data_IF_737199726657
#
_entry.id   IF_737199726657
#
_cell.length_a   1.000
_cell.length_b   1.000
_cell.length_c   1.000
_cell.angle_alpha   90.00
_cell.angle_beta   90.00
_cell.angle_gamma   90.00
#
_symmetry.space_group_name_H-M   'P 1'
#
loop_
_entity.id
_entity.type
_entity.pdbx_description
1 polymer ?
#
# COMPACT_ATOMS: atom_id res chain seq x y z
N UNK A 1 -11.39 -2.72 -49.64
CA UNK A 1 -10.25 -1.49 -49.92
C UNK A 1 -9.11 -1.89 -49.47
N UNK A 2 -8.33 -2.91 -50.14
CA UNK A 2 -7.19 -3.18 -49.22
C UNK A 2 -5.97 -2.66 -49.68
N UNK A 3 -5.46 -2.11 -48.18
CA UNK A 3 -4.41 -1.50 -48.67
C UNK A 3 -2.80 -2.52 -48.33
N UNK A 4 -2.16 -2.54 -49.58
CA UNK A 4 -0.87 -2.93 -49.93
C UNK A 4 0.16 -2.29 -48.66
N UNK A 5 0.66 -2.50 -47.77
CA UNK A 5 2.13 -2.15 -47.21
C UNK A 5 2.93 -3.00 -48.00
N UNK A 6 4.52 -2.37 -47.99
CA UNK A 6 5.81 -2.94 -48.75
C UNK A 6 5.94 -3.71 -47.35
N UNK A 7 6.49 -5.36 -47.81
CA UNK A 7 7.50 -5.75 -46.70
C UNK A 7 8.81 -4.95 -46.50
N UNK A 8 9.06 -5.08 -44.83
CA UNK A 8 10.16 -4.47 -44.28
C UNK A 8 10.69 -6.06 -43.24
N UNK A 9 11.77 -6.02 -43.70
CA UNK A 9 12.28 -7.50 -43.52
C UNK A 9 12.46 -8.36 -42.21
N UNK A 10 12.65 -9.46 -41.70
CA UNK A 10 12.41 -10.39 -40.55
C UNK A 10 13.11 -9.66 -39.32
N UNK A 11 12.54 -10.04 -38.31
CA UNK A 11 12.99 -9.21 -36.68
C UNK A 11 11.75 -9.62 -36.24
N UNK A 12 10.09 -9.31 -36.61
CA UNK A 12 9.41 -8.51 -35.57
C UNK A 12 9.02 -10.45 -34.90
N UNK A 13 8.98 -10.73 -33.42
CA UNK A 13 8.72 -11.46 -32.56
C UNK A 13 6.81 -11.44 -32.28
N UNK A 14 6.10 -11.47 -33.08
CA UNK A 14 4.71 -11.48 -32.86
C UNK A 14 4.14 -11.87 -31.78
N UNK A 15 4.25 -11.38 -30.52
CA UNK A 15 3.58 -11.88 -29.41
C UNK A 15 1.76 -12.39 -29.93
N UNK A 16 1.26 -13.62 -29.94
CA UNK A 16 -0.33 -13.99 -30.58
C UNK A 16 -0.86 -14.37 -28.91
N UNK A 17 -1.65 -13.79 -28.79
CA UNK A 17 -2.74 -13.54 -27.39
C UNK A 17 -3.56 -14.38 -27.93
N UNK A 18 -3.68 -16.00 -27.70
CA UNK A 18 -4.49 -16.81 -28.12
C UNK A 18 -5.55 -16.35 -26.93
N UNK A 19 -7.32 -15.82 -27.05
CA UNK A 19 -8.10 -15.68 -26.03
C UNK A 19 -8.61 -17.41 -26.40
N UNK A 20 -8.70 -18.31 -25.75
CA UNK A 20 -9.44 -19.58 -25.13
C UNK A 20 -10.49 -19.67 -25.10
N UNK A 21 -11.13 -20.29 -26.54
CA UNK A 21 -12.47 -20.05 -26.41
C UNK A 21 -13.38 -20.94 -25.47
N UNK A 22 -14.27 -19.86 -24.45
CA UNK A 22 -15.24 -20.90 -23.98
C UNK A 22 -14.61 -22.20 -22.64
N UNK A 23 -14.21 -21.98 -21.72
CA UNK A 23 -14.14 -22.66 -20.56
C UNK A 23 -13.89 -21.87 -19.49
N UNK A 24 -14.82 -22.08 -18.62
CA UNK A 24 -15.09 -21.47 -17.02
C UNK A 24 -13.27 -20.84 -17.16
N UNK A 25 -13.32 -19.01 -17.28
CA UNK A 25 -12.09 -19.05 -16.31
C UNK A 25 -11.91 -18.86 -15.09
N UNK A 26 -11.33 -19.98 -14.80
CA UNK A 26 -10.28 -20.80 -13.39
C UNK A 26 -9.30 -19.73 -14.00
N UNK A 27 -9.31 -18.40 -13.59
CA UNK A 27 -7.94 -17.71 -13.13
C UNK A 27 -7.42 -19.20 -12.20
N UNK A 28 -6.50 -19.89 -12.61
CA UNK A 28 -5.17 -20.14 -11.89
C UNK A 28 -4.52 -19.57 -11.08
N UNK A 29 -4.61 -18.62 -10.04
CA UNK A 29 -4.40 -18.60 -9.18
C UNK A 29 -3.96 -20.35 -8.59
N UNK A 30 -2.74 -20.83 -9.20
CA UNK A 30 -2.04 -21.77 -8.04
C UNK A 30 -2.27 -21.51 -6.68
N UNK A 31 -3.03 -22.38 -5.95
CA UNK A 31 -3.07 -22.33 -4.54
C UNK A 31 -1.96 -23.08 -3.72
N UNK A 32 -1.53 -22.05 -3.32
CA UNK A 32 0.25 -22.90 -2.88
C UNK A 32 -0.63 -24.05 -1.66
N UNK A 33 0.48 -25.07 -2.19
CA UNK A 33 0.08 -25.87 -1.28
C UNK A 33 -0.32 -26.22 0.19
N UNK A 34 -1.43 -25.79 0.87
CA UNK A 34 -2.04 -26.08 1.96
C UNK A 34 -1.13 -27.16 3.03
N UNK A 35 -0.62 -27.76 2.75
CA UNK A 35 -0.10 -28.84 3.53
C UNK A 35 1.73 -28.27 3.85
N UNK A 36 2.02 -28.62 5.55
CA UNK A 36 2.78 -28.13 5.64
C UNK A 36 4.11 -28.60 4.70
N UNK A 37 5.68 -27.53 5.11
CA UNK A 37 6.61 -27.52 4.04
C UNK A 37 6.68 -29.35 4.20
N UNK A 38 7.04 -30.07 2.94
CA UNK A 38 7.54 -31.11 3.13
C UNK A 38 9.31 -31.64 3.27
N UNK A 39 9.62 -30.27 2.87
CA UNK A 39 11.12 -30.57 3.44
C UNK A 39 11.38 -28.93 3.94
N UNK A 40 11.56 -28.61 5.06
CA UNK A 40 12.11 -27.39 5.04
C UNK A 40 13.43 -27.09 5.44
N UNK A 41 14.40 -28.34 5.31
CA UNK A 41 15.40 -27.94 5.11
C UNK A 41 15.87 -28.02 3.70
N UNK A 42 15.39 -28.55 2.69
CA UNK A 42 15.60 -28.00 1.24
C UNK A 42 15.57 -26.51 0.98
N UNK A 43 13.91 -26.62 1.51
CA UNK A 43 13.53 -25.11 1.59
C UNK A 43 14.45 -23.78 2.00
N UNK A 44 15.36 -24.24 3.06
CA UNK A 44 15.86 -23.58 3.94
C UNK A 44 17.54 -23.04 2.93
N UNK A 45 17.91 -24.20 2.33
CA UNK A 45 19.21 -24.44 2.03
C UNK A 45 18.92 -23.30 0.89
N UNK A 46 17.87 -23.40 -0.37
CA UNK A 46 17.61 -23.11 -1.35
C UNK A 46 17.57 -21.33 -1.02
N UNK A 47 16.81 -20.88 0.44
CA UNK A 47 16.98 -19.68 0.25
C UNK A 47 17.96 -19.08 0.59
N UNK A 48 18.97 -20.16 1.29
CA UNK A 48 20.65 -19.63 1.79
C UNK A 48 21.34 -19.06 1.01
N UNK A 49 20.98 -20.37 -0.21
CA UNK A 49 21.69 -20.23 -1.71
C UNK A 49 21.96 -19.16 -1.76
N UNK A 50 20.56 -18.42 -2.15
CA UNK A 50 20.00 -17.26 -3.00
C UNK A 50 20.59 -15.69 -2.19
N UNK A 51 20.37 -15.86 -0.55
CA UNK A 51 20.82 -15.19 -0.16
C UNK A 51 22.53 -14.70 -0.16
N UNK A 52 23.15 -16.07 -0.12
CA UNK A 52 24.72 -16.12 -0.63
C UNK A 52 25.13 -15.53 -1.66
N UNK A 53 24.66 -15.86 -2.74
CA UNK A 53 25.03 -15.28 -4.23
C UNK A 53 24.61 -13.58 -3.85
N UNK A 54 23.00 -13.20 -3.55
CA UNK A 54 23.19 -12.14 -3.87
C UNK A 54 24.29 -11.10 -2.72
N UNK A 55 24.46 -11.99 -1.96
CA UNK A 55 26.07 -11.04 -0.72
C UNK A 55 27.25 -10.60 -1.10
N UNK A 56 27.51 -12.38 -1.67
CA UNK A 56 28.87 -12.41 -2.26
C UNK A 56 29.41 -12.28 -3.62
N UNK A 57 28.25 -12.39 -4.41
CA UNK A 57 27.91 -11.85 -5.95
C UNK A 57 27.53 -10.71 -6.15
N UNK A 58 26.34 -10.15 -5.97
CA UNK A 58 25.51 -8.77 -5.77
C UNK A 58 23.89 -9.27 -6.96
N UNK A 59 23.49 -8.42 -6.96
CA UNK A 59 22.08 -8.64 -6.90
C UNK A 59 21.88 -9.15 -8.69
N UNK A 60 22.98 -8.23 -9.50
CA UNK A 60 22.37 -8.76 -10.75
C UNK A 60 22.83 -10.39 -11.24
N UNK A 61 23.81 -10.81 -10.06
CA UNK A 61 23.90 -12.48 -10.76
C UNK A 61 22.67 -13.47 -9.80
N UNK A 62 22.28 -12.80 -8.77
CA UNK A 62 21.51 -13.26 -7.88
C UNK A 62 19.49 -13.03 -9.04
N UNK A 63 19.29 -11.93 -9.32
CA UNK A 63 18.50 -11.98 -10.36
C UNK A 63 18.75 -12.81 -11.49
N UNK A 64 19.87 -13.13 -12.23
CA UNK A 64 20.06 -13.98 -13.10
C UNK A 64 20.14 -15.23 -13.18
N UNK A 65 20.27 -15.94 -11.61
CA UNK A 65 20.20 -17.17 -11.31
C UNK A 65 18.95 -17.41 -11.12
N UNK A 66 18.38 -16.89 -10.62
CA UNK A 66 16.46 -16.67 -10.27
C UNK A 66 15.40 -16.56 -11.69
N UNK A 67 16.17 -15.87 -12.73
CA UNK A 67 15.57 -15.95 -14.12
C UNK A 67 16.00 -17.66 -14.87
N UNK A 68 17.20 -17.59 -14.68
CA UNK A 68 17.43 -19.38 -14.97
C UNK A 68 16.42 -20.37 -14.39
N UNK A 69 16.58 -20.10 -13.62
CA UNK A 69 15.70 -21.01 -12.28
C UNK A 69 14.30 -21.25 -12.55
N UNK A 70 13.38 -19.95 -13.00
CA UNK A 70 12.31 -19.69 -13.10
C UNK A 70 11.89 -20.36 -14.73
N UNK A 71 12.94 -20.36 -15.55
CA UNK A 71 13.29 -20.26 -17.56
C UNK A 71 12.88 -22.42 -17.49
N UNK A 72 13.87 -22.39 -16.16
CA UNK A 72 14.04 -24.53 -16.22
C UNK A 72 12.53 -24.61 -15.48
N UNK A 73 11.98 -24.32 -14.16
CA UNK A 73 10.50 -24.76 -14.03
C UNK A 73 9.15 -24.12 -15.43
N UNK A 74 9.45 -23.62 -15.96
CA UNK A 74 8.44 -23.31 -17.09
C UNK A 74 8.57 -24.51 -17.86
N UNK A 75 10.10 -24.65 -18.60
CA UNK A 75 10.48 -25.50 -19.23
C UNK A 75 10.26 -27.12 -18.84
N UNK A 76 10.20 -26.97 -17.54
CA UNK A 76 9.61 -28.50 -16.68
C UNK A 76 8.04 -28.83 -16.51
N UNK A 77 7.27 -27.70 -16.80
CA UNK A 77 5.89 -27.50 -17.17
C UNK A 77 5.06 -26.86 -16.06
N UNK A 78 5.96 -26.58 -14.98
CA UNK A 78 5.56 -25.75 -13.83
C UNK A 78 4.98 -24.61 -14.14
N UNK A 79 3.72 -24.40 -13.65
CA UNK A 79 2.80 -22.81 -13.85
C UNK A 79 3.75 -22.05 -12.36
N UNK A 80 4.53 -21.52 -12.74
CA UNK A 80 4.68 -20.02 -11.47
C UNK A 80 3.73 -19.38 -11.04
N UNK A 81 2.93 -18.84 -11.72
CA UNK A 81 1.56 -17.85 -12.25
C UNK A 81 2.52 -16.74 -11.50
N UNK A 82 1.49 -15.56 -10.90
CA UNK A 82 2.81 -14.38 -10.55
C UNK A 82 3.35 -14.13 -9.01
N UNK A 83 4.54 -13.52 -10.00
CA UNK A 83 5.52 -13.11 -8.73
C UNK A 83 5.03 -13.02 -7.24
N UNK A 84 4.64 -13.60 -6.19
CA UNK A 84 3.86 -13.18 -4.97
C UNK A 84 4.69 -13.11 -4.05
N UNK A 85 5.13 -12.27 -3.05
CA UNK A 85 5.56 -12.79 -2.03
C UNK A 85 4.63 -13.17 -1.15
N UNK A 86 4.90 -14.02 0.24
CA UNK A 86 3.84 -14.36 1.07
C UNK A 86 2.96 -13.64 1.95
N UNK A 87 2.08 -13.85 2.13
CA UNK A 87 0.98 -12.57 2.67
C UNK A 87 1.52 -12.21 4.29
N UNK A 88 2.67 -11.71 4.05
CA UNK A 88 3.48 -11.33 5.72
C UNK A 88 3.88 -9.85 5.53
N UNK A 89 4.23 -9.39 6.30
CA UNK A 89 4.93 -7.79 6.54
C UNK A 89 6.56 -8.02 5.90
N UNK A 90 7.05 -7.58 5.18
CA UNK A 90 8.07 -7.61 4.11
C UNK A 90 9.10 -7.25 5.19
N UNK A 91 8.98 -6.56 5.98
CA UNK A 91 10.28 -6.67 6.89
C UNK A 91 10.01 -6.90 8.22
N UNK A 92 10.97 -7.69 9.03
CA UNK A 92 11.21 -8.96 9.69
C UNK A 92 11.21 -7.84 10.92
N UNK A 93 10.72 -8.07 12.11
CA UNK A 93 10.63 -7.61 13.31
C UNK A 93 12.39 -7.21 13.92
N UNK A 94 12.78 -8.17 13.91
CA UNK A 94 14.53 -8.04 13.91
C UNK A 94 15.16 -6.61 12.86
N UNK A 95 14.35 -6.54 12.10
CA UNK A 95 14.91 -5.42 10.84
C UNK A 95 14.41 -3.64 10.86
N UNK A 96 13.44 -3.78 11.92
CA UNK A 96 12.80 -2.91 11.43
C UNK A 96 13.55 -0.96 12.77
N UNK A 97 14.49 -1.57 13.39
CA UNK A 97 14.80 -0.58 14.24
C UNK A 97 14.04 -0.08 15.46
N UNK A 98 15.13 0.83 16.12
CA UNK A 98 14.51 1.63 17.36
C UNK A 98 13.21 2.59 16.68
N UNK A 99 11.86 2.91 17.08
CA UNK A 99 11.35 3.68 17.15
C UNK A 99 11.86 5.31 17.40
N UNK A 100 11.67 6.21 16.32
CA UNK A 100 12.70 7.77 16.83
C UNK A 100 11.56 8.62 17.57
N UNK A 101 10.26 8.52 17.70
CA UNK A 101 9.36 9.35 18.26
C UNK A 101 9.45 8.58 19.62
N UNK A 102 8.44 9.76 20.40
CA UNK A 102 7.17 9.32 21.28
C UNK A 102 6.19 8.33 21.13
N UNK A 103 5.98 7.05 20.82
CA UNK A 103 4.72 6.65 20.91
C UNK A 103 3.37 7.10 21.30
N UNK A 104 3.51 7.18 23.09
CA UNK A 104 2.16 7.89 23.66
C UNK A 104 1.95 9.41 23.51
N UNK A 105 3.40 9.90 23.11
CA UNK A 105 2.37 11.18 22.60
C UNK A 105 1.83 11.53 21.16
N UNK A 106 2.08 10.30 20.23
CA UNK A 106 2.16 10.62 19.00
C UNK A 106 0.59 10.16 18.97
N UNK A 107 0.32 8.73 19.81
CA UNK A 107 -1.04 8.24 19.96
C UNK A 107 -1.92 9.23 20.05
N UNK A 108 -1.85 9.71 21.24
CA UNK A 108 -2.18 10.83 21.87
C UNK A 108 -2.48 12.15 20.74
N UNK A 109 -1.84 12.89 19.97
CA UNK A 109 -1.94 13.47 19.15
C UNK A 109 -2.88 12.79 17.77
N UNK A 110 -2.55 11.53 16.95
CA UNK A 110 -3.66 11.04 16.16
C UNK A 110 -5.12 11.20 17.07
N UNK A 111 -5.00 10.48 18.15
CA UNK A 111 -6.34 10.54 18.41
C UNK A 111 -7.45 11.93 18.12
N UNK A 112 -6.63 12.99 18.77
CA UNK A 112 -7.27 14.12 18.83
C UNK A 112 -7.42 14.82 17.49
N UNK A 113 -6.72 14.69 16.48
CA UNK A 113 -6.81 14.76 15.52
C UNK A 113 -7.89 14.25 14.65
N UNK A 114 -8.05 12.73 14.62
CA UNK A 114 -8.90 12.06 14.23
C UNK A 114 -10.41 12.56 14.68
N UNK A 115 -10.59 12.64 16.55
CA UNK A 115 -11.36 13.12 16.60
C UNK A 115 -11.90 15.24 15.94
N UNK A 116 -11.06 15.54 15.99
CA UNK A 116 -11.61 16.80 15.24
C UNK A 116 -12.01 17.01 13.58
N UNK A 117 -11.29 15.66 13.04
CA UNK A 117 -12.05 15.31 11.82
C UNK A 117 -12.83 14.99 12.29
N UNK A 118 -13.65 14.36 12.96
CA UNK A 118 -15.14 13.24 12.95
C UNK A 118 -15.54 14.43 13.47
N UNK A 119 -15.45 15.17 14.40
CA UNK A 119 -16.43 16.32 15.22
C UNK A 119 -16.45 17.52 13.84
N UNK A 120 -15.70 17.66 13.16
CA UNK A 120 -16.01 18.50 12.05
C UNK A 120 -17.14 18.20 10.75
N UNK A 121 -17.07 17.41 10.40
CA UNK A 121 -17.79 16.32 9.76
C UNK A 121 -19.21 16.34 10.45
N UNK A 122 -19.34 15.65 11.35
CA UNK A 122 -20.44 15.52 12.25
C UNK A 122 -21.16 16.87 12.80
N UNK A 123 -20.12 17.88 13.11
CA UNK A 123 -20.85 19.37 13.03
C UNK A 123 -21.85 19.73 12.14
N UNK A 124 -21.24 19.56 10.81
CA UNK A 124 -21.65 20.12 9.31
C UNK A 124 -22.71 19.71 8.99
N UNK A 125 -22.72 18.05 9.07
CA UNK A 125 -24.21 17.74 8.74
C UNK A 125 -25.67 17.71 9.43
N UNK A 126 -24.85 18.05 11.04
CA UNK A 126 -26.13 18.37 11.47
C UNK A 126 -26.62 19.55 11.30
N UNK A 127 -26.05 20.72 10.67
CA UNK A 127 -26.75 21.81 10.10
C UNK A 127 -27.14 22.04 8.73
N UNK A 128 -26.32 21.36 8.01
CA UNK A 128 -26.47 20.80 6.55
C UNK A 128 -26.71 19.65 5.73
N UNK A 129 -28.14 19.32 5.89
CA UNK A 129 -28.77 18.22 5.54
C UNK A 129 -27.89 17.88 4.42
N UNK A 130 -27.18 16.37 3.94
CA UNK A 130 -26.55 15.61 2.83
C UNK A 130 -25.13 16.19 2.58
N UNK A 131 -24.73 17.07 3.64
CA UNK A 131 -23.16 18.03 2.72
C UNK A 131 -22.11 16.67 3.33
N UNK A 132 -22.15 15.46 4.10
CA UNK A 132 -21.22 14.52 3.58
C UNK A 132 -20.15 14.72 4.33
N UNK A 133 -19.33 14.04 3.91
CA UNK A 133 -17.76 13.98 4.25
C UNK A 133 -17.09 12.35 4.54
N UNK A 134 -16.37 12.25 4.39
CA UNK A 134 -15.69 10.33 4.07
C UNK A 134 -14.35 10.21 5.34
N UNK A 135 -15.26 10.59 6.59
CA UNK A 135 -14.45 10.12 7.50
C UNK A 135 -13.89 8.77 8.11
N UNK A 136 -14.39 7.63 7.28
CA UNK A 136 -13.96 6.59 7.25
C UNK A 136 -12.38 6.11 6.77
N UNK A 137 -12.52 6.69 5.41
CA UNK A 137 -11.59 6.93 4.37
C UNK A 137 -10.41 7.71 5.38
N UNK A 138 -10.39 8.51 5.81
CA UNK A 138 -9.43 9.07 6.47
C UNK A 138 -9.41 8.28 7.78
N UNK A 139 -10.24 7.70 8.32
CA UNK A 139 -10.15 6.45 9.59
C UNK A 139 -9.25 5.55 9.32
N UNK A 140 -9.30 5.02 8.25
CA UNK A 140 -8.23 4.15 7.58
C UNK A 140 -6.50 4.67 7.21
N UNK A 141 -6.51 5.46 6.60
CA UNK A 141 -5.29 6.30 6.69
C UNK A 141 -4.57 7.15 7.43
N UNK A 142 -5.17 7.33 8.79
CA UNK A 142 -4.71 8.31 9.29
C UNK A 142 -3.41 8.05 10.18
N UNK A 143 -2.70 6.74 10.23
CA UNK A 143 -1.87 6.50 11.30
C UNK A 143 -0.74 6.68 10.12
N UNK A 144 -0.52 6.64 8.78
CA UNK A 144 -0.16 6.44 7.53
C UNK A 144 -0.03 7.97 7.49
N UNK A 145 -0.58 9.23 7.40
CA UNK A 145 -0.28 10.05 7.65
C UNK A 145 0.24 11.10 8.22
N UNK A 146 -0.03 10.52 9.77
CA UNK A 146 0.57 11.11 10.87
C UNK A 146 2.01 10.47 11.00
N UNK A 147 2.13 9.48 10.66
CA UNK A 147 3.69 8.89 10.04
C UNK A 147 4.66 9.63 9.63
N UNK A 148 3.77 10.06 8.23
CA UNK A 148 4.42 11.21 7.22
C UNK A 148 4.38 12.37 7.60
N UNK A 149 3.60 13.40 8.32
CA UNK A 149 3.74 14.13 8.86
C UNK A 149 4.96 14.64 10.28
N UNK A 150 4.79 13.43 10.89
CA UNK A 150 6.10 13.52 12.23
C UNK A 150 7.17 13.09 11.87
N UNK A 151 7.59 12.32 10.73
CA UNK A 151 8.54 11.79 10.52
C UNK A 151 9.65 11.75 8.75
N UNK A 152 8.54 12.11 8.15
CA UNK A 152 8.83 11.93 7.26
C UNK A 152 8.93 12.80 5.86
N UNK A 153 7.32 13.70 5.54
CA UNK A 153 7.64 15.12 4.94
C UNK A 153 7.96 15.92 5.02
N UNK A 154 9.00 16.27 4.03
CA UNK A 154 9.88 17.67 4.58
C UNK A 154 8.99 18.91 4.12
N UNK A 155 8.62 20.02 4.49
CA UNK A 155 8.43 21.26 3.89
C UNK A 155 8.99 22.30 3.31
N UNK A 156 8.13 23.26 2.64
CA UNK A 156 8.98 23.99 1.93
C UNK A 156 9.77 24.90 2.23
N UNK A 157 10.05 25.12 3.67
CA UNK A 157 10.22 25.92 4.17
C UNK A 157 12.12 25.82 4.64
N UNK A 158 12.30 24.45 4.64
CA UNK A 158 13.76 23.66 4.88
C UNK A 158 14.62 23.82 3.48
N UNK A 159 15.64 22.99 3.03
CA UNK A 159 16.63 23.60 2.22
C UNK A 159 16.19 22.45 1.05
N UNK A 160 15.90 22.63 0.02
CA UNK A 160 15.13 22.09 -1.23
C UNK A 160 14.02 22.68 -1.92
N UNK A 161 13.05 21.67 -2.56
CA UNK A 161 12.02 22.31 -3.12
C UNK A 161 10.54 21.66 -2.14
N UNK A 162 11.04 21.17 -1.05
CA UNK A 162 10.04 20.31 -0.24
C UNK A 162 9.39 18.87 -0.77
N UNK A 163 8.09 18.39 -0.14
CA UNK A 163 7.87 17.20 -1.25
C UNK A 163 6.57 17.38 -1.54
N UNK A 164 5.92 16.91 -2.59
CA UNK A 164 4.92 17.19 -3.11
C UNK A 164 3.95 16.00 -2.66
N UNK A 165 2.11 16.19 -2.16
CA UNK A 165 1.87 15.33 -1.49
C UNK A 165 0.68 15.36 -2.07
N UNK A 166 0.46 14.44 -2.91
CA UNK A 166 -1.07 14.38 -3.55
C UNK A 166 -2.15 13.40 -2.83
N UNK A 167 -2.56 13.89 -2.15
CA UNK A 167 -3.46 13.00 -0.38
C UNK A 167 -4.68 12.72 -1.72
N UNK A 168 -4.96 11.29 -0.90
CA UNK A 168 -6.52 10.75 -0.87
C UNK A 168 -7.55 11.81 -0.62
N UNK A 169 -8.19 12.18 -2.08
CA UNK A 169 -9.44 13.56 -1.91
C UNK A 169 -9.97 13.37 -1.05
N UNK A 170 -10.82 11.88 -0.83
CA UNK A 170 -11.85 11.69 0.09
C UNK A 170 -11.62 12.22 1.63
N UNK A 171 -10.16 11.43 1.97
CA UNK A 171 -9.71 11.35 3.44
C UNK A 171 -8.91 13.36 3.69
N UNK A 172 -9.79 14.39 3.05
CA UNK A 172 -9.16 15.44 3.57
C UNK A 172 -9.73 16.43 4.79
N UNK A 173 -10.92 15.56 5.11
CA UNK A 173 -11.09 15.96 6.82
C UNK A 173 -9.86 15.72 7.79
N UNK A 174 -9.06 14.88 7.83
CA UNK A 174 -7.56 14.71 8.49
C UNK A 174 -6.49 16.00 8.12
N UNK A 175 -6.23 16.39 7.36
CA UNK A 175 -5.67 17.38 6.96
C UNK A 175 -6.06 18.41 7.40
N UNK A 176 -7.11 19.16 6.93
CA UNK A 176 -8.13 20.03 7.72
C UNK A 176 -8.03 19.89 8.84
N UNK A 177 -7.94 18.81 9.90
CA UNK A 177 -7.94 18.45 11.24
C UNK A 177 -6.01 18.94 12.14
N UNK A 178 -5.66 18.21 11.26
CA UNK A 178 -4.01 18.32 11.52
C UNK A 178 -3.88 20.13 11.02
N UNK A 179 -4.00 20.70 10.18
CA UNK A 179 -3.83 22.13 9.92
C UNK A 179 -4.33 23.16 11.01
N UNK A 180 -5.42 22.72 11.38
CA UNK A 180 -5.94 23.73 12.31
C UNK A 180 -5.63 23.03 13.17
N UNK A 181 -4.81 22.07 13.84
CA UNK A 181 -4.33 22.15 15.37
C UNK A 181 -3.01 22.75 15.03
N UNK A 182 -2.31 22.82 13.95
CA UNK A 182 -1.09 23.75 13.79
C UNK A 182 -0.88 25.24 13.51
N UNK A 183 -2.38 25.46 13.76
CA UNK A 183 -2.56 27.03 13.80
C UNK A 183 -2.83 27.57 12.23
N UNK A 184 -2.70 26.85 11.00
CA UNK A 184 -2.92 26.76 10.01
C UNK A 184 -4.15 27.22 9.20
N UNK A 185 -5.61 26.88 9.86
CA UNK A 185 -6.82 26.81 10.28
C UNK A 185 -7.46 27.25 10.93
N UNK A 186 -8.52 28.58 10.88
CA UNK A 186 -8.71 28.83 12.04
C UNK A 186 -10.04 28.41 12.50
N UNK A 187 -10.89 28.35 13.16
CA UNK A 187 -12.08 27.64 14.28
C UNK A 187 -12.85 27.80 12.70
N UNK A 188 -13.40 29.37 12.16
CA UNK A 188 -14.65 29.40 11.32
C UNK A 188 -14.35 28.93 9.71
N UNK A 189 -13.09 28.73 9.74
CA UNK A 189 -12.94 27.81 8.55
C UNK A 189 -13.14 26.30 8.95
N UNK A 190 -12.98 25.31 10.11
CA UNK A 190 -13.78 24.30 10.66
C UNK A 190 -15.09 24.40 10.79
N UNK A 191 -16.13 25.25 10.94
CA UNK A 191 -17.66 25.24 11.02
C UNK A 191 -17.82 25.61 9.88
N UNK A 192 -16.96 25.59 8.44
CA UNK A 192 -17.24 26.31 7.38
C UNK A 192 -17.04 24.66 6.60
N UNK A 193 -16.55 23.47 7.00
CA UNK A 193 -16.31 22.11 6.10
C UNK A 193 -17.17 22.27 5.10
N UNK A 194 -16.69 21.90 3.73
CA UNK A 194 -17.34 21.83 2.34
C UNK A 194 -18.46 22.91 2.35
N UNK A 195 -18.19 23.98 2.55
CA UNK A 195 -19.10 25.58 2.22
C UNK A 195 -18.33 26.64 1.57
N UNK A 196 -17.31 26.28 0.32
CA UNK A 196 -16.76 26.80 -0.39
C UNK A 196 -17.87 27.61 -1.32
N UNK A 197 -18.16 27.52 -1.47
CA UNK A 197 -19.27 28.19 -2.23
C UNK A 197 -19.58 29.65 -1.89
N UNK A 198 -19.01 30.85 -2.51
CA UNK A 198 -18.28 31.97 -1.71
C UNK A 198 -17.35 32.07 -1.60
N UNK A 199 -16.35 31.22 -1.45
CA UNK A 199 -14.98 31.89 -0.88
C UNK A 199 -14.50 31.65 0.39
N UNK A 200 -15.18 31.17 1.44
CA UNK A 200 -14.96 31.45 2.77
C UNK A 200 -14.91 30.26 3.52
N UNK A 201 -15.49 28.52 2.83
CA UNK A 201 -15.41 27.86 3.51
C UNK A 201 -14.01 26.87 3.18
N UNK A 202 -14.14 25.57 3.83
CA UNK A 202 -13.23 24.92 3.32
C UNK A 202 -13.81 24.25 2.20
N UNK A 203 -12.76 23.67 1.33
CA UNK A 203 -13.11 22.70 -0.28
C UNK A 203 -13.46 21.57 0.32
N UNK A 204 -14.55 21.14 -0.55
CA UNK A 204 -14.62 19.51 -0.29
C UNK A 204 -14.11 19.10 -0.80
N UNK A 205 -13.02 18.80 -1.23
CA UNK A 205 -11.86 18.05 -1.59
C UNK A 205 -10.89 18.87 -1.88
N UNK A 206 -9.31 18.63 -2.13
CA UNK A 206 -8.24 19.68 -2.51
C UNK A 206 -8.67 19.30 -4.08
N UNK A 207 -8.55 21.23 -3.51
CA UNK A 207 -8.97 22.38 -4.76
C UNK A 207 -8.08 23.46 -4.79
N UNK A 208 -6.75 23.27 -5.33
CA UNK A 208 -6.11 24.39 -6.00
C UNK A 208 -6.50 25.66 -6.17
N UNK A 209 -7.52 26.41 -6.67
CA UNK A 209 -8.40 27.56 -7.53
C UNK A 209 -9.14 27.82 -5.98
N UNK A 210 -9.60 27.08 -5.14
CA UNK A 210 -10.28 27.83 -3.95
C UNK A 210 -9.70 27.89 -2.86
N UNK A 211 -8.85 26.70 -2.52
CA UNK A 211 -7.63 27.56 -1.09
C UNK A 211 -6.19 27.13 -2.07
N UNK A 212 -5.74 28.67 -3.03
CA UNK A 212 -4.17 28.46 -3.66
C UNK A 212 -3.23 28.00 -2.37
N UNK A 213 -3.73 29.05 -1.56
CA UNK A 213 -2.90 28.74 -0.14
C UNK A 213 -2.72 27.37 0.61
N UNK A 214 -3.01 26.65 0.80
CA UNK A 214 -3.41 25.32 0.84
C UNK A 214 -3.35 24.27 0.19
N UNK A 215 -3.90 24.22 -0.94
CA UNK A 215 -3.86 22.85 -1.48
C UNK A 215 -3.03 23.26 -2.96
N UNK A 216 -1.88 22.17 -3.63
CA UNK A 216 -1.10 22.35 -4.45
C UNK A 216 -1.82 21.44 -5.48
N UNK A 217 -2.26 20.34 -5.20
CA UNK A 217 -2.99 19.52 -6.33
C UNK A 217 -4.13 18.99 -6.14
N UNK A 218 -5.06 19.02 -7.32
CA UNK A 218 -6.31 18.26 -7.04
C UNK A 218 -6.39 16.68 -7.07
N UNK A 219 -7.31 15.97 -6.16
CA UNK A 219 -7.17 14.87 -6.31
C UNK A 219 -8.08 13.95 -6.02
N UNK A 220 -9.26 14.74 -6.11
CA UNK A 220 -10.75 14.38 -5.99
C UNK A 220 -11.02 13.43 -7.42
N UNK A 221 -11.00 13.33 -8.50
CA UNK A 221 -10.96 12.50 -9.20
C UNK A 221 -10.42 10.77 -8.91
N UNK A 222 -10.64 10.25 -8.71
CA UNK A 222 -10.58 8.24 -8.45
C UNK A 222 -9.70 8.13 -9.81
N UNK A 223 -8.11 7.70 -9.48
CA UNK A 223 -7.39 7.03 -10.54
C UNK A 223 -6.62 8.01 -11.51
N UNK A 224 -7.12 9.58 -11.38
CA UNK A 224 -6.07 10.23 -11.96
C UNK A 224 -5.63 10.74 -11.16
N UNK A 225 -5.22 11.15 -9.70
CA UNK A 225 -4.51 11.38 -8.59
C UNK A 225 -2.96 10.44 -9.02
N UNK A 226 -3.55 9.13 -9.27
CA UNK A 226 -2.06 8.34 -9.30
C UNK A 226 -1.13 8.66 -11.42
N UNK A 227 -1.62 8.98 -12.01
CA UNK A 227 -1.44 8.97 -13.13
C UNK A 227 -0.45 10.74 -13.14
N UNK A 228 -1.41 11.33 -11.90
CA UNK A 228 -0.55 12.78 -12.16
C UNK A 228 0.86 12.87 -11.22
N UNK A 229 0.46 12.09 -10.00
CA UNK A 229 1.72 12.03 -9.45
C UNK A 229 3.13 11.42 -10.27
N UNK A 230 3.01 10.41 -10.98
CA UNK A 230 4.08 9.80 -11.66
C UNK A 230 4.46 10.75 -12.55
N UNK A 231 3.67 11.51 -13.22
CA UNK A 231 4.17 12.49 -14.01
C UNK A 231 4.25 13.90 -13.40
N UNK A 232 4.83 14.31 -12.23
CA UNK A 232 4.80 15.52 -11.66
C UNK A 232 6.19 14.48 -11.10
N UNK A 233 6.67 13.96 -10.93
CA UNK A 233 8.10 13.03 -10.53
C UNK A 233 9.14 13.08 -11.72
N UNK A 234 8.12 12.69 -12.74
CA UNK A 234 8.71 12.89 -13.91
C UNK A 234 9.61 14.25 -14.43
N UNK A 235 8.71 15.32 -14.33
CA UNK A 235 8.97 16.14 -14.86
C UNK A 235 9.74 16.83 -13.53
N UNK A 236 10.02 16.52 -12.21
CA UNK A 236 10.74 17.14 -11.37
C UNK A 236 12.12 16.51 -11.57
N UNK A 237 12.49 15.34 -12.26
CA UNK A 237 13.70 14.84 -12.78
C UNK A 237 13.86 15.86 -14.36
N UNK A 238 13.03 16.11 -15.33
CA UNK A 238 13.15 16.84 -15.91
C UNK A 238 13.82 18.09 -16.04
N UNK A 239 13.19 18.60 -14.82
CA UNK A 239 13.52 20.00 -14.35
C UNK A 239 14.84 19.90 -13.94
N UNK A 240 15.47 19.44 -13.20
CA UNK A 240 16.74 18.89 -12.40
C UNK A 240 17.42 18.77 -13.17
N UNK A 241 17.62 17.39 -14.26
CA UNK A 241 18.47 17.23 -15.33
C UNK A 241 18.44 18.66 -16.47
N UNK A 242 17.87 19.38 -16.35
CA UNK A 242 17.76 20.86 -17.43
C UNK A 242 18.54 21.80 -16.09
N UNK A 243 18.84 21.64 -15.00
CA UNK A 243 19.34 22.65 -14.13
C UNK A 243 18.83 23.37 -13.91
N UNK A 244 17.53 23.86 -13.79
CA UNK A 244 16.21 24.44 -13.72
C UNK A 244 15.63 24.82 -12.39
N UNK A 245 15.65 23.89 -11.39
CA UNK A 245 15.86 23.72 -10.21
C UNK A 245 16.61 22.62 -9.39
N UNK A 246 16.85 22.70 -8.47
CA UNK A 246 17.06 20.88 -7.64
C UNK A 246 16.13 20.84 -6.83
N UNK A 247 15.80 19.45 -7.36
CA UNK A 247 14.90 18.06 -6.61
C UNK A 247 15.03 17.09 -6.29
N UNK A 248 16.61 16.73 -6.10
CA UNK A 248 17.14 15.80 -5.37
C UNK A 248 16.66 15.15 -4.25
N UNK A 249 16.10 15.60 -3.51
CA UNK A 249 15.99 15.46 -2.35
C UNK A 249 14.23 15.60 -2.35
N UNK A 250 13.44 16.02 -3.11
CA UNK A 250 12.33 16.18 -3.23
C UNK A 250 11.67 14.75 -3.19
N UNK A 251 10.51 14.24 -2.96
CA UNK A 251 9.70 12.52 -3.10
C UNK A 251 8.40 13.37 -3.18
N UNK A 252 7.59 13.06 -4.45
CA UNK A 252 6.33 12.84 -4.87
C UNK A 252 5.43 11.31 -4.02
N UNK A 253 4.56 11.99 -2.72
CA UNK A 253 3.63 10.51 -1.98
C UNK A 253 2.68 11.09 -2.85
N UNK A 254 1.82 9.72 -3.31
CA UNK A 254 0.45 9.88 -3.30
C UNK A 254 0.18 8.46 -2.35
N UNK A 255 -1.31 8.70 -2.28
CA UNK A 255 -2.05 8.00 -1.11
C UNK A 255 -2.95 7.17 -2.02
N UNK A 256 -3.42 5.98 -2.42
CA UNK A 256 -4.38 5.75 -2.70
C UNK A 256 -5.17 4.94 -2.57
N UNK A 257 -6.99 4.68 -2.47
CA UNK A 257 -7.13 3.54 -1.91
C UNK A 257 -7.58 2.18 -2.48
N UNK A 258 -7.75 0.96 -2.44
CA UNK A 258 -7.66 -0.56 -2.93
C UNK A 258 -9.31 -0.58 -4.20
N UNK A 259 -10.13 -0.02 -3.55
CA UNK A 259 -11.44 0.59 -4.35
C UNK A 259 -10.47 1.69 -5.49
N UNK A 260 -9.84 2.56 -5.34
CA UNK A 260 -9.63 3.32 -6.18
C UNK A 260 -8.60 2.77 -7.70
N UNK A 261 -8.15 1.71 -6.56
CA UNK A 261 -6.93 0.66 -7.70
C UNK A 261 -8.18 0.22 -9.09
N UNK A 262 -9.82 0.48 -8.93
CA UNK A 262 -10.49 -0.55 -9.90
C UNK A 262 -10.38 0.60 -11.17
N UNK A 263 -10.07 1.92 -10.72
CA UNK A 263 -10.87 2.32 -12.02
C UNK A 263 -8.69 2.31 -13.16
N UNK A 264 -9.26 2.37 -14.33
CA UNK A 264 -8.38 1.73 -15.40
C UNK A 264 -7.34 3.13 -15.18
N UNK A 265 -7.32 4.72 -14.84
CA UNK A 265 -5.95 4.96 -15.28
C UNK A 265 -5.17 5.21 -14.06
N UNK A 266 -5.50 4.80 -12.55
CA UNK A 266 -4.79 4.25 -11.01
C UNK A 266 -3.57 3.36 -11.90
N UNK A 267 -3.64 2.46 -12.37
CA UNK A 267 -2.60 1.75 -12.59
C UNK A 267 -2.13 2.14 -14.43
N UNK A 268 -2.79 2.36 -15.10
CA UNK A 268 -2.58 3.03 -16.78
C UNK A 268 -0.71 3.03 -16.59
N UNK A 269 0.23 4.20 -15.88
CA UNK A 269 1.21 4.58 -15.60
C UNK A 269 2.30 3.95 -14.83
N UNK A 270 2.14 2.55 -14.28
CA UNK A 270 2.84 2.39 -13.48
C UNK A 270 4.20 1.58 -14.34
N UNK A 271 3.99 1.16 -15.30
CA UNK A 271 4.94 0.43 -16.36
C UNK A 271 6.28 1.82 -16.78
N UNK A 272 5.39 3.23 -16.70
CA UNK A 272 6.21 4.36 -16.99
C UNK A 272 7.38 4.61 -15.95
N UNK A 273 6.86 4.55 -15.25
CA UNK A 273 7.81 5.10 -13.97
C UNK A 273 8.49 4.06 -13.84
N UNK A 274 8.64 3.24 -13.59
CA UNK A 274 9.12 1.62 -13.75
C UNK A 274 10.76 1.50 -14.66
N UNK A 275 9.83 2.05 -16.15
CA UNK A 275 10.93 1.91 -17.38
C UNK A 275 11.60 3.31 -17.51
N UNK A 276 11.24 4.30 -16.44
CA UNK A 276 12.05 5.96 -16.68
C UNK A 276 12.81 5.72 -15.07
N UNK A 277 12.38 4.71 -14.30
CA UNK A 277 13.91 4.78 -13.28
C UNK A 277 13.44 5.95 -12.13
N UNK A 278 12.15 6.20 -12.37
CA UNK A 278 11.97 6.88 -11.59
C UNK A 278 11.70 6.98 -9.34
N UNK A 279 13.05 7.27 -9.38
CA UNK A 279 13.19 6.51 -7.66
C UNK A 279 12.33 8.38 -7.19
N UNK A 280 11.82 9.05 -7.40
CA UNK A 280 11.37 10.27 -6.09
C UNK A 280 10.14 10.20 -6.49
N UNK A 281 9.01 8.97 -6.43
CA UNK A 281 8.11 8.83 -6.45
C UNK A 281 7.08 7.65 -5.34
N UNK A 282 6.55 7.74 -4.05
CA UNK A 282 6.12 7.12 -3.26
C UNK A 282 4.65 6.65 -3.45
N UNK A 283 4.08 5.99 -3.55
CA UNK A 283 2.68 5.38 -3.50
C UNK A 283 2.28 4.59 -2.35
N UNK A 284 1.63 4.79 -1.27
CA UNK A 284 0.98 4.61 0.10
C UNK A 284 -0.68 3.87 -0.41
N UNK A 285 -0.60 2.10 -0.58
CA UNK A 285 -2.28 2.07 -0.84
C UNK A 285 -2.65 1.85 0.31
N UNK A 286 -3.74 2.37 0.62
CA UNK A 286 -4.78 1.77 1.35
C UNK A 286 -5.65 1.08 1.28
N UNK A 287 -5.51 -0.22 1.62
CA UNK A 287 -6.63 -1.52 1.45
C UNK A 287 -6.90 -1.93 2.40
N UNK A 288 -8.12 -1.16 2.68
CA UNK A 288 -9.37 -1.30 3.65
C UNK A 288 -10.13 -2.45 3.13
N UNK A 289 -10.31 -3.19 1.92
CA UNK A 289 -11.64 -4.15 1.63
C UNK A 289 -12.56 -3.12 1.46
N UNK A 290 -12.91 -2.02 1.42
CA UNK A 290 -13.80 -1.55 1.36
C UNK A 290 -14.01 -0.58 0.13
N UNK A 291 -14.97 -0.70 -0.91
CA UNK A 291 -15.31 0.17 -2.01
C UNK A 291 -16.31 1.23 -2.15
N UNK A 292 -16.63 2.12 -2.68
CA UNK A 292 -17.71 3.10 -2.95
C UNK A 292 -19.28 2.43 -2.58
N UNK A 293 -19.64 1.01 -2.83
CA UNK A 293 -20.38 0.81 -3.70
C UNK A 293 -20.68 -0.38 -2.19
N UNK A 294 -19.48 -0.97 -1.32
CA UNK A 294 -19.65 -1.85 -0.44
C UNK A 294 -18.52 -2.44 -0.01
N UNK A 295 -18.38 -3.42 0.65
CA UNK A 295 -17.32 -4.57 0.60
C UNK A 295 -16.77 -4.93 -0.35
N UNK A 296 -15.40 -5.07 -0.50
CA UNK A 296 -15.11 -5.91 -1.65
C UNK A 296 -15.40 -7.24 -1.51
N UNK A 297 -15.80 -7.94 -2.79
CA UNK A 297 -16.52 -8.77 -3.09
C UNK A 297 -15.57 -9.76 -4.37
N UNK A 298 -15.77 -10.75 -4.13
CA UNK A 298 -14.43 -11.91 -4.80
C UNK A 298 -13.48 -12.72 -4.26
N UNK A 299 -13.18 -13.80 -5.32
CA UNK A 299 -12.45 -14.65 -4.83
C UNK A 299 -10.99 -14.50 -4.92
N UNK A 300 -10.75 -13.43 -4.94
CA UNK A 300 -9.11 -12.86 -5.01
C UNK A 300 -9.06 -11.84 -3.25
N UNK A 301 -7.36 -12.06 -3.26
CA UNK A 301 -6.75 -11.10 -2.40
C UNK A 301 -6.37 -9.62 -3.18
N UNK A 302 -6.80 -8.48 -3.10
CA UNK A 302 -6.22 -7.59 -3.85
C UNK A 302 -5.15 -7.09 -3.13
N UNK A 303 -4.20 -7.39 -2.06
CA UNK A 303 -3.24 -7.05 -1.40
C UNK A 303 -1.75 -7.84 -2.58
N UNK A 304 -2.11 -9.31 -3.01
CA UNK A 304 -1.68 -9.88 -3.77
C UNK A 304 -1.72 -9.53 -5.15
N UNK A 305 -2.72 -9.24 -5.49
CA UNK A 305 -2.82 -9.35 -7.13
C UNK A 305 -2.19 -7.32 -7.20
N UNK A 306 -2.87 -6.72 -6.69
CA UNK A 306 -1.87 -5.28 -6.33
C UNK A 306 -0.23 -5.69 -6.05
N UNK A 307 0.11 -6.59 -5.39
CA UNK A 307 1.91 -6.75 -5.43
C UNK A 307 1.74 -6.87 -6.59
N UNK A 308 1.69 -7.60 -7.46
CA UNK A 308 2.12 -8.72 -8.63
C UNK A 308 1.88 -7.51 -9.71
N UNK A 309 0.89 -6.62 -9.85
CA UNK A 309 1.21 -5.74 -10.98
C UNK A 309 2.01 -4.84 -10.64
N UNK A 310 2.32 -4.02 -9.23
CA UNK A 310 3.67 -3.12 -9.13
C UNK A 310 4.68 -3.74 -9.23
N UNK A 311 5.11 -5.15 -8.65
CA UNK A 311 6.34 -5.81 -9.14
C UNK A 311 6.53 -5.98 -10.45
N UNK A 312 5.53 -5.93 -11.09
CA UNK A 312 5.74 -6.48 -12.78
C UNK A 312 5.60 -5.31 -13.92
N UNK A 313 5.26 -4.47 -12.88
CA UNK A 313 5.87 -2.69 -13.77
C UNK A 313 7.12 -2.36 -13.43
N UNK A 314 7.87 -3.08 -12.26
CA UNK A 314 9.32 -3.07 -12.25
C UNK A 314 8.90 -1.83 -10.38
N UNK A 315 8.23 -2.20 -9.99
CA UNK A 315 7.99 -1.17 -8.86
C UNK A 315 8.90 -1.71 -7.13
N UNK A 316 9.40 -1.43 -6.30
CA UNK A 316 9.76 -1.94 -5.03
C UNK A 316 8.37 -2.01 -4.68
N UNK A 317 7.58 -3.53 -3.57
CA UNK A 317 6.79 -3.76 -3.12
C UNK A 317 7.07 -4.02 -1.50
N UNK A 318 6.82 -3.01 -0.25
CA UNK A 318 6.57 -3.62 1.28
C UNK A 318 5.66 -3.59 1.56
N UNK A 319 5.04 -4.23 2.05
CA UNK A 319 3.63 -5.01 2.52
C UNK A 319 3.52 -4.60 4.02
N UNK A 320 2.84 -3.77 4.57
CA UNK A 320 2.41 -3.58 5.74
C UNK A 320 0.78 -4.24 6.26
N UNK A 321 0.77 -5.14 6.70
CA UNK A 321 -0.31 -5.94 6.84
C UNK A 321 -0.88 -6.14 8.51
N UNK A 322 0.14 -6.98 9.34
CA UNK A 322 0.23 -7.12 10.45
C UNK A 322 0.90 -6.76 11.36
N UNK A 323 0.09 -6.37 12.69
CA UNK A 323 0.62 -5.08 13.74
C UNK A 323 1.55 -6.29 14.42
N UNK A 324 2.36 -5.45 15.66
CA UNK A 324 3.49 -6.07 16.35
C UNK A 324 2.53 -6.96 17.24
N UNK A 325 1.23 -7.14 17.58
CA UNK A 325 0.88 -8.41 18.55
C UNK A 325 1.01 -9.50 17.25
N UNK A 326 1.20 -9.63 16.38
CA UNK A 326 1.42 -11.02 15.29
C UNK A 326 2.61 -11.62 15.90
N UNK A 327 3.62 -10.28 15.93
CA UNK A 327 5.05 -10.69 15.54
C UNK A 327 5.33 -12.02 16.85
N UNK A 328 5.20 -12.26 17.87
CA UNK A 328 4.98 -13.60 18.44
C UNK A 328 4.63 -14.81 17.99
N UNK A 329 3.55 -14.82 17.28
CA UNK A 329 2.56 -15.70 17.09
C UNK A 329 3.31 -16.41 15.45
N UNK A 330 4.18 -15.66 14.83
CA UNK A 330 4.36 -15.73 13.57
C UNK A 330 6.35 -16.37 13.71
N UNK A 331 6.94 -15.67 14.95
CA UNK A 331 8.20 -16.43 15.32
C UNK A 331 7.89 -17.27 16.18
N UNK A 332 6.18 -17.93 16.53
CA UNK A 332 6.60 -19.60 17.45
C UNK A 332 5.52 -20.42 16.28
N UNK A 333 5.49 -20.01 14.77
CA UNK A 333 4.78 -20.67 13.58
C UNK A 333 6.26 -21.12 12.80
N UNK A 334 7.06 -22.12 13.82
CA UNK A 334 8.35 -22.62 12.77
C UNK A 334 7.89 -23.52 11.45
N UNK A 335 6.32 -23.63 11.02
CA UNK A 335 6.00 -24.61 10.24
C UNK A 335 5.40 -23.56 8.87
N UNK A 336 5.37 -22.35 9.37
CA UNK A 336 4.40 -21.30 8.45
C UNK A 336 2.87 -21.79 8.46
N UNK A 337 2.39 -22.71 9.12
CA UNK A 337 0.97 -22.95 8.52
C UNK A 337 -0.06 -21.88 9.46
N UNK A 338 0.14 -20.66 10.04
CA UNK A 338 -0.38 -19.43 10.29
C UNK A 338 -0.14 -18.86 9.00
N UNK A 339 0.64 -18.43 8.31
CA UNK A 339 1.47 -17.82 7.28
C UNK A 339 0.57 -18.45 5.94
N UNK A 340 0.70 -19.66 5.76
CA UNK A 340 -0.47 -20.72 4.60
C UNK A 340 -1.38 -20.32 4.82
N UNK A 341 -2.14 -20.17 6.08
CA UNK A 341 -3.33 -20.10 6.51
C UNK A 341 -3.96 -18.90 6.22
N UNK A 342 -3.18 -17.99 6.63
CA UNK A 342 -3.48 -16.30 6.16
C UNK A 342 -3.69 -15.86 4.51
N UNK A 343 -2.83 -16.66 3.95
CA UNK A 343 -3.11 -16.80 2.19
C UNK A 343 -3.86 -17.15 1.62
N UNK A 344 -4.34 -18.11 2.31
CA UNK A 344 -5.34 -19.18 1.58
C UNK A 344 -6.49 -18.35 1.54
N UNK A 345 -6.93 -17.27 2.65
CA UNK A 345 -8.04 -16.72 3.15
C UNK A 345 -8.25 -15.28 1.46
N UNK A 346 -9.57 -15.53 1.19
CA UNK A 346 -9.87 -14.59 0.22
C UNK A 346 -10.16 -12.99 0.79
N UNK A 347 -10.11 -12.17 0.47
CA UNK A 347 -10.58 -10.84 1.04
C UNK A 347 -12.13 -10.99 2.06
N UNK A 348 -12.85 -11.54 0.86
CA UNK A 348 -14.46 -11.53 1.84
C UNK A 348 -14.45 -12.52 3.32
N UNK A 349 -13.63 -13.17 3.19
CA UNK A 349 -13.49 -14.37 4.17
C UNK A 349 -12.73 -13.59 5.47
N UNK A 350 -11.41 -13.35 4.97
CA UNK A 350 -10.23 -12.74 6.03
C UNK A 350 -11.51 -11.54 6.48
N UNK A 351 -11.99 -10.27 5.81
CA UNK A 351 -12.60 -9.30 6.17
C UNK A 351 -14.00 -9.87 7.62
N UNK A 352 -14.16 -11.23 7.11
CA UNK A 352 -15.25 -11.16 7.72
C UNK A 352 -15.08 -12.34 9.42
N UNK A 353 -14.20 -13.32 9.08
CA UNK A 353 -13.72 -13.35 10.16
C UNK A 353 -12.83 -12.26 11.49
N UNK A 354 -12.18 -11.80 10.51
CA UNK A 354 -11.36 -10.57 11.35
C UNK A 354 -11.88 -9.49 12.21
N UNK A 355 -13.46 -9.70 11.69
CA UNK A 355 -14.20 -8.65 12.64
C UNK A 355 -15.33 -9.63 13.25
N UNK A 356 -15.00 -11.05 13.38
CA UNK A 356 -16.35 -11.61 14.39
C UNK A 356 -15.96 -11.82 15.84
N UNK A 357 -16.49 -12.66 16.07
CA UNK A 357 -16.03 -12.99 18.06
C UNK A 357 -15.05 -14.02 17.73
N UNK A 358 -14.28 -13.74 18.85
CA UNK A 358 -13.65 -14.56 19.67
C UNK A 358 -13.31 -15.43 19.30
N UNK A 359 -14.99 -16.56 19.47
CA UNK A 359 -15.15 -17.76 19.31
C UNK A 359 -15.10 -18.16 17.96
N UNK A 360 -15.59 -17.27 16.66
CA UNK A 360 -15.68 -17.70 15.67
C UNK A 360 -14.10 -17.13 15.20
N UNK A 361 -13.62 -16.60 15.43
CA UNK A 361 -12.02 -16.23 15.12
C UNK A 361 -11.54 -17.86 15.86
N UNK A 362 -11.13 -18.04 16.43
CA UNK A 362 -10.51 -19.42 17.08
C UNK A 362 -11.25 -20.41 16.28
N UNK A 363 -12.28 -20.56 16.05
CA UNK A 363 -12.41 -21.59 14.79
C UNK A 363 -12.80 -21.69 13.37
N UNK A 364 -12.30 -20.71 12.37
CA UNK A 364 -12.71 -20.79 11.60
C UNK A 364 -11.15 -20.32 10.80
N UNK A 365 -10.35 -19.23 11.64
CA UNK A 365 -9.44 -18.75 11.68
C UNK A 365 -7.97 -19.60 11.74
N UNK A 366 -8.19 -20.01 12.93
CA UNK A 366 -7.49 -21.20 13.77
C UNK A 366 -7.98 -22.52 13.37
N UNK A 367 -7.89 -22.73 12.13
CA UNK A 367 -8.70 -24.25 11.84
C UNK A 367 -8.28 -25.74 11.76
N UNK A 368 -6.84 -25.60 12.78
CA UNK A 368 -6.54 -26.82 12.48
C UNK A 368 -5.74 -27.14 14.19
N UNK A 369 -6.10 -28.11 14.74
CA UNK A 369 -5.20 -28.48 15.98
C UNK A 369 -3.64 -27.79 15.92
N UNK A 370 -2.82 -27.86 15.36
CA UNK A 370 -1.69 -27.09 15.19
C UNK A 370 -1.83 -25.83 15.37
N UNK A 371 -2.68 -24.97 13.81
CA UNK A 371 -3.01 -23.44 14.59
C UNK A 371 -3.80 -23.00 15.89
N UNK A 372 -4.64 -23.60 16.43
CA UNK A 372 -5.66 -23.89 17.59
C UNK A 372 -4.68 -24.15 18.78
N UNK A 373 -3.37 -24.84 18.28
CA UNK A 373 -2.09 -25.04 19.80
C UNK A 373 -1.43 -23.44 20.05
N UNK A 374 -1.15 -22.86 18.67
CA UNK A 374 -0.60 -21.47 18.57
C UNK A 374 -1.35 -20.43 19.61
N UNK A 375 -2.49 -20.36 19.54
CA UNK A 375 -2.82 -19.43 20.63
C UNK A 375 -4.12 -19.85 21.57
N UNK A 376 -3.87 -20.95 22.22
CA UNK A 376 -4.17 -22.12 23.51
C UNK A 376 -4.16 -21.14 24.48
N UNK A 377 -3.13 -20.02 24.89
CA UNK A 377 -2.77 -19.16 25.52
C UNK A 377 -3.69 -18.06 26.00
N UNK A 378 -4.27 -17.79 24.55
CA UNK A 378 -5.08 -16.78 24.14
C UNK A 378 -6.82 -16.67 24.39
N UNK A 379 -7.22 -15.44 25.11
CA UNK A 379 -8.70 -15.46 25.22
C UNK A 379 -9.31 -15.29 24.25
N UNK A 380 -10.81 -15.66 24.27
CA UNK A 380 -11.60 -14.59 23.31
C UNK A 380 -11.54 -13.45 22.68
N UNK A 381 -11.21 -12.79 23.92
CA UNK A 381 -11.44 -11.22 23.74
C UNK A 381 -9.73 -10.54 23.23
N UNK A 382 -8.67 -11.41 23.80
CA UNK A 382 -7.29 -11.21 23.28
C UNK A 382 -7.05 -11.53 22.16
N UNK A 383 -8.27 -12.53 20.89
CA UNK A 383 -8.20 -13.05 19.91
C UNK A 383 -8.80 -12.01 19.07
N UNK A 384 -9.49 -11.18 19.24
CA UNK A 384 -10.62 -10.12 19.26
C UNK A 384 -9.51 -8.88 18.53
N UNK A 385 -9.11 -8.94 20.05
CA UNK A 385 -7.48 -7.28 20.14
C UNK A 385 -6.88 -7.83 19.11
N UNK A 386 -6.25 -9.02 18.44
CA UNK A 386 -5.26 -9.37 17.97
C UNK A 386 -5.79 -9.18 16.30
N UNK A 387 -7.02 -9.73 15.97
CA UNK A 387 -7.64 -9.36 14.69
C UNK A 387 -7.56 -8.35 14.70
N UNK A 388 -7.78 -7.45 15.85
CA UNK A 388 -8.02 -5.80 15.31
C UNK A 388 -6.48 -4.80 14.96
N UNK A 389 -5.43 -5.55 15.20
CA UNK A 389 -3.96 -4.84 15.69
C UNK A 389 -3.33 -5.20 13.87
N UNK A 390 -3.90 -4.48 12.94
CA UNK A 390 -2.99 -4.17 11.72
C UNK A 390 -1.91 -3.46 11.56
N UNK A 391 -1.14 -4.06 10.82
CA UNK A 391 -0.08 -3.09 10.33
C UNK A 391 0.26 -1.51 10.20
N UNK A 392 -1.21 -1.24 9.35
CA UNK A 392 -1.20 -0.09 9.18
C UNK A 392 -1.78 1.03 10.13
N UNK A 393 -2.42 0.17 11.24
CA UNK A 393 -2.59 1.48 12.30
C UNK A 393 -1.33 0.92 13.32
N UNK A 394 -0.24 0.65 13.15
CA UNK A 394 1.05 0.13 13.98
C UNK A 394 1.92 1.60 13.21
N UNK A 395 2.00 2.27 14.28
CA UNK A 395 2.89 3.42 14.16
C UNK A 395 4.81 2.45 13.80
N UNK A 396 5.22 1.12 14.60
CA UNK A 396 6.36 1.18 14.60
C UNK A 396 6.45 0.23 13.09
N UNK A 397 5.46 -0.33 12.91
CA UNK A 397 5.54 -1.33 11.55
C UNK A 397 5.93 -0.52 10.46
N UNK A 398 4.69 0.66 10.32
CA UNK A 398 4.54 2.04 9.54
C UNK A 398 6.09 2.84 9.57
N UNK A 399 6.89 2.82 10.80
CA UNK A 399 7.66 3.64 10.75
C UNK A 399 8.96 3.53 9.85
N UNK A 400 9.25 1.28 10.31
CA UNK A 400 10.07 0.95 9.46
C UNK A 400 10.16 0.37 7.81
N UNK A 401 8.89 0.70 7.64
CA UNK A 401 8.19 0.47 5.93
C UNK A 401 8.88 1.83 5.11
N UNK A 402 8.32 3.30 5.96
CA UNK A 402 9.02 4.30 5.55
C UNK A 402 10.11 4.92 5.35
N UNK A 403 10.65 4.10 6.21
CA UNK A 403 12.48 4.12 6.48
C UNK A 403 13.84 3.53 5.79
N UNK A 404 12.34 2.44 5.14
CA UNK A 404 13.26 1.42 4.22
C UNK A 404 13.47 2.11 2.75
N UNK A 405 12.15 2.74 2.50
CA UNK A 405 12.54 3.82 1.46
C UNK A 405 13.29 4.90 1.80
N UNK A 406 14.14 5.36 2.49
CA UNK A 406 14.75 6.27 2.03
C UNK A 406 16.50 5.78 1.94
N UNK A 407 16.61 4.02 2.39
CA UNK A 407 17.58 3.43 2.45
C UNK A 407 18.13 3.03 0.76
N UNK A 408 16.79 2.43 0.36
CA UNK A 408 16.71 2.19 -1.19
C UNK A 408 16.98 3.42 -1.93
N UNK A 409 16.64 4.42 -1.88
CA UNK A 409 17.12 5.98 -2.32
C UNK A 409 18.57 6.30 -1.95
N UNK A 410 19.23 6.28 -0.91
CA UNK A 410 21.11 6.48 -1.13
C UNK A 410 21.47 5.37 -1.55
N UNK A 411 21.38 4.10 -2.24
CA UNK A 411 21.94 3.24 -2.98
C UNK A 411 22.24 2.94 -4.23
N UNK A 412 21.92 4.05 -5.12
CA UNK A 412 21.87 4.81 -6.79
C UNK A 412 21.64 3.16 -7.36
N UNK A 413 20.88 2.32 -6.95
CA UNK A 413 19.58 1.25 -7.57
C UNK A 413 18.65 1.92 -8.07
N UNK A 414 18.10 1.86 -8.90
CA UNK A 414 16.84 2.33 -9.51
C UNK A 414 15.93 1.37 -9.14
N UNK A 415 15.40 1.29 -7.73
CA UNK A 415 14.04 0.46 -7.21
C UNK A 415 13.32 1.23 -6.65
N UNK A 416 12.39 1.40 -7.53
CA UNK A 416 11.10 1.92 -6.75
C UNK A 416 10.03 1.38 -6.34
N UNK A 417 9.77 1.72 -5.10
CA UNK A 417 8.52 2.21 -4.66
C UNK A 417 7.62 1.22 -3.64
N UNK A 418 7.54 1.54 -2.55
CA UNK A 418 7.03 1.11 -1.55
C UNK A 418 5.08 1.06 -1.76
N UNK A 419 4.22 -0.36 -1.93
CA UNK A 419 3.35 -0.34 -1.78
C UNK A 419 2.79 -0.52 -0.50
N UNK A 420 1.79 0.11 0.01
CA UNK A 420 1.67 -0.30 1.64
C UNK A 420 -0.16 -0.90 1.82
N UNK A 421 -0.42 -1.11 2.53
CA UNK A 421 -1.91 -2.23 2.82
C UNK A 421 -1.95 -2.20 3.93
N UNK A 422 -3.21 -1.34 4.43
CA UNK A 422 -4.05 -1.76 5.65
C UNK A 422 -5.70 -2.55 5.18
N UNK A 423 -5.77 -2.46 6.62
CA UNK A 423 -7.11 -2.74 6.71
C UNK A 423 -7.98 -2.91 7.79
N UNK A 424 -8.83 -2.40 7.95
CA UNK A 424 -9.60 -1.14 8.46
C UNK A 424 -10.63 -2.17 9.03
N UNK A 425 -11.28 -2.38 10.22
CA UNK A 425 -12.25 -2.68 11.29
C UNK A 425 -13.50 -1.59 11.50
N UNK A 426 -14.26 -1.89 10.81
CA UNK A 426 -15.57 -0.91 11.24
C UNK A 426 -15.76 -0.90 12.67
#
# INVERSE_FOLDING_TARGET
>A
MQATFPSLGEGLKTLTIEASPRGTLQMGFTRRSTSPDPDPVATREWQDSIRAVAEHMGENEAKRLMHATIQAASDAGVDIGVVETPYLNSIHPDDQGAYPGDLDLEERLHGVIRWNAMMMVTRANKYFEGIGGHISTYASASHAWEMGFNHFFRGKDGEGAGDHLYWQGHASPGVYARAWLEGRLTHDHMEKFRQEVGGQGLSSYPHPRLMPDFWEFPTVSMGLGAMTAIHQARFNRYLEDRGLITTAASRVWYTMGDGESDEPESLSQLSLAGREGLDNIIMTMNCNLQRLDGPVRGNSKIVQELEGRFRGAGWHVIKVLWGSSWDELFARDSQGLLANRLDELVDGDEQRIMTSDGATIRNDLFNSEALKALVAHLSDEELEALCADVGGHDFVKLHAAYRSEEHTSELQSPDHLVCRLLLEKK
#
